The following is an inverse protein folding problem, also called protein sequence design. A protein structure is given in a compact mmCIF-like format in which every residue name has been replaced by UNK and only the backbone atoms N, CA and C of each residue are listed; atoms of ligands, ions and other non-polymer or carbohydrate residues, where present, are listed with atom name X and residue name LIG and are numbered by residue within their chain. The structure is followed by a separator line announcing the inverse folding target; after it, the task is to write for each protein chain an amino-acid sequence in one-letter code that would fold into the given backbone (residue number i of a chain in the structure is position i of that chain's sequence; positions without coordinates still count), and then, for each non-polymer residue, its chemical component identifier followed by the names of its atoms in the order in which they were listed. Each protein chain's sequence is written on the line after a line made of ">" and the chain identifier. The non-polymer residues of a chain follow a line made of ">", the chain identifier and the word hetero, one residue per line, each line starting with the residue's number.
data_IF_409464185019
#
_entry.id   IF_409464185019
#
_cell.length_a   1.000
_cell.length_b   1.000
_cell.length_c   1.000
_cell.angle_alpha   90.00
_cell.angle_beta   90.00
_cell.angle_gamma   90.00
#
_symmetry.space_group_name_H-M   'P 1'
#
loop_
_entity.id
_entity.type
_entity.pdbx_description
1 polymer ?
#
# COMPACT_ATOMS: atom_id res chain seq x y z
N UNK A 1 16.98 -7.87 -0.31
CA UNK A 1 16.53 -6.96 -1.34
C UNK A 1 17.57 -5.40 -1.96
N UNK A 2 17.78 -4.47 -0.95
CA UNK A 2 18.93 -3.26 -0.86
C UNK A 2 19.99 -3.41 -1.53
N UNK A 3 20.72 -4.72 -1.37
CA UNK A 3 21.93 -4.99 -2.33
C UNK A 3 21.62 -5.16 -3.72
N UNK A 4 20.58 -6.03 -4.31
CA UNK A 4 19.95 -5.91 -6.06
C UNK A 4 19.39 -4.49 -5.79
N UNK A 5 18.92 -3.69 -5.28
CA UNK A 5 18.32 -2.17 -5.67
C UNK A 5 19.44 -1.60 -6.27
N UNK A 6 20.12 -1.54 -5.20
CA UNK A 6 21.71 -0.61 -5.73
C UNK A 6 22.31 -1.03 -7.02
N UNK A 7 22.55 -2.36 -6.97
CA UNK A 7 23.32 -2.79 -8.08
C UNK A 7 22.51 -2.29 -9.81
N UNK A 8 21.33 -2.72 -9.72
CA UNK A 8 20.51 -2.75 -10.45
C UNK A 8 19.70 -1.31 -10.50
N UNK A 9 19.76 -0.28 -9.88
CA UNK A 9 19.18 0.81 -10.06
C UNK A 9 19.03 2.02 -11.43
N UNK A 10 17.59 2.10 -11.62
CA UNK A 10 17.67 2.84 -12.82
C UNK A 10 17.05 4.17 -12.65
N UNK A 11 18.09 5.29 -12.44
CA UNK A 11 17.68 6.90 -12.59
C UNK A 11 16.32 6.50 -13.36
N UNK A 12 15.26 7.68 -12.62
CA UNK A 12 13.96 8.33 -13.54
C UNK A 12 14.26 8.82 -14.24
N UNK A 13 14.03 9.23 -15.37
CA UNK A 13 14.04 10.30 -16.47
C UNK A 13 13.89 11.72 -16.13
N UNK A 14 15.67 12.34 -16.22
CA UNK A 14 15.21 13.62 -16.14
C UNK A 14 14.55 14.61 -17.15
N UNK A 15 13.84 15.23 -16.86
CA UNK A 15 12.14 15.84 -17.01
C UNK A 15 11.15 14.58 -17.32
N UNK A 16 10.62 13.83 -15.93
CA UNK A 16 9.92 12.91 -15.97
C UNK A 16 8.56 14.06 -15.62
N UNK A 17 7.42 13.38 -16.52
CA UNK A 17 6.09 14.35 -16.50
C UNK A 17 6.05 13.58 -14.96
N UNK A 18 4.24 14.16 -14.57
CA UNK A 18 3.60 13.53 -13.14
C UNK A 18 3.47 11.92 -14.20
N UNK A 19 3.68 11.15 -13.06
CA UNK A 19 3.52 9.67 -12.99
C UNK A 19 1.80 9.31 -13.01
N UNK A 20 1.47 8.59 -14.02
CA UNK A 20 0.42 7.65 -13.95
C UNK A 20 0.04 6.42 -13.77
N UNK A 21 -0.30 5.83 -12.96
CA UNK A 21 -0.64 4.52 -12.66
C UNK A 21 -2.22 4.06 -13.00
N UNK A 22 -1.90 3.25 -13.93
CA UNK A 22 -3.48 2.27 -14.01
C UNK A 22 -3.76 1.84 -12.88
N UNK A 23 -5.21 1.97 -12.22
CA UNK A 23 -5.45 1.10 -11.19
C UNK A 23 -6.96 0.00 -11.68
N UNK A 24 -6.35 -1.54 -11.75
CA UNK A 24 -7.27 -2.32 -11.63
C UNK A 24 -7.77 -2.70 -10.39
N UNK A 25 -9.41 -2.20 -9.87
CA UNK A 25 -10.38 -2.39 -8.70
C UNK A 25 -10.67 -3.65 -8.46
N UNK A 26 -10.47 -4.12 -7.93
CA UNK A 26 -11.31 -5.50 -7.42
C UNK A 26 -12.14 -5.93 -6.47
N UNK A 27 -13.11 -6.01 -6.35
CA UNK A 27 -14.01 -6.09 -4.92
C UNK A 27 -14.67 -7.39 -5.41
N UNK A 28 -14.12 -7.92 -4.16
CA UNK A 28 -14.02 -9.52 -3.91
C UNK A 28 -15.11 -9.37 -2.67
N UNK A 29 -16.46 -10.18 -2.47
CA UNK A 29 -17.51 -10.37 -1.62
C UNK A 29 -18.26 -11.25 -1.05
N UNK A 30 -18.75 -11.68 -0.22
CA UNK A 30 -19.47 -12.56 0.41
C UNK A 30 -20.92 -12.88 0.18
N UNK A 31 -21.46 -11.12 0.06
CA UNK A 31 -22.95 -11.06 -0.51
C UNK A 31 -22.98 -9.63 -0.69
N UNK A 32 -24.27 -9.37 -1.44
CA UNK A 32 -24.30 -8.14 -1.90
C UNK A 32 -24.88 -7.10 -0.82
N UNK A 33 -24.50 -7.00 0.53
CA UNK A 33 -25.17 -6.36 1.11
C UNK A 33 -23.31 -6.04 1.33
N UNK A 34 -23.45 -4.41 2.06
CA UNK A 34 -22.22 -3.52 2.53
C UNK A 34 -21.11 -4.45 3.45
N UNK A 35 -21.90 -5.10 4.91
CA UNK A 35 -21.04 -5.83 5.48
C UNK A 35 -20.65 -7.06 4.51
N UNK A 36 -21.48 -7.53 3.55
CA UNK A 36 -20.54 -8.77 2.76
C UNK A 36 -19.57 -8.64 1.68
N UNK A 37 -19.27 -7.16 2.17
CA UNK A 37 -17.96 -6.53 1.09
C UNK A 37 -18.50 -5.88 0.10
N UNK A 38 -19.93 -6.18 -0.47
CA UNK A 38 -20.16 -5.36 -1.63
C UNK A 38 -20.16 -3.91 -1.72
N UNK A 39 -18.83 -3.37 -1.41
CA UNK A 39 -18.75 -1.53 -1.33
C UNK A 39 -19.10 -1.02 -2.99
N UNK A 40 -19.79 -0.24 -2.73
CA UNK A 40 -20.36 0.93 -4.01
C UNK A 40 -19.39 1.69 -4.60
N UNK A 41 -19.33 1.81 -5.80
CA UNK A 41 -18.32 2.77 -6.41
C UNK A 41 -17.81 4.15 -6.00
N UNK A 42 -19.20 5.05 -5.42
CA UNK A 42 -18.45 5.76 -4.73
C UNK A 42 -17.64 6.15 -3.27
N UNK A 43 -17.32 4.58 -2.76
CA UNK A 43 -16.47 4.70 -1.55
C UNK A 43 -15.28 4.35 -2.53
N UNK A 44 -14.81 3.38 -3.96
CA UNK A 44 -13.67 3.24 -5.04
C UNK A 44 -13.47 4.74 -5.31
N UNK A 45 -14.50 5.67 -5.81
CA UNK A 45 -14.01 6.95 -6.08
C UNK A 45 -13.78 8.00 -4.94
N UNK A 46 -13.95 7.53 -4.10
CA UNK A 46 -13.29 8.03 -2.81
C UNK A 46 -12.53 7.72 -2.26
N UNK A 47 -12.00 6.64 -2.18
CA UNK A 47 -10.67 5.93 -1.89
C UNK A 47 -9.15 6.66 -3.01
N UNK A 48 -9.76 6.98 -4.40
CA UNK A 48 -8.71 7.24 -5.71
C UNK A 48 -8.88 8.11 -5.13
N UNK A 49 -9.48 8.81 -4.97
CA UNK A 49 -9.21 10.58 -4.18
C UNK A 49 -8.51 10.59 -3.20
N UNK A 50 -8.41 10.31 -2.17
CA UNK A 50 -7.06 9.59 -0.74
C UNK A 50 -6.23 9.36 -1.51
N UNK A 51 -6.14 8.64 -2.54
CA UNK A 51 -4.76 8.08 -3.12
C UNK A 51 -3.90 9.30 -4.00
N UNK A 52 -4.96 9.42 -4.80
CA UNK A 52 -4.44 10.56 -5.45
C UNK A 52 -3.89 11.97 -4.49
N UNK A 53 -4.85 12.48 -3.44
CA UNK A 53 -4.20 12.97 -2.98
C UNK A 53 -2.75 12.26 -2.14
N UNK A 54 -2.45 11.84 -1.78
CA UNK A 54 -1.87 11.36 -0.87
C UNK A 54 -0.17 11.13 -1.46
N UNK A 55 -0.36 11.03 -3.14
CA UNK A 55 0.46 10.60 -3.74
C UNK A 55 1.25 11.99 -4.53
N UNK A 56 0.28 12.79 -4.72
CA UNK A 56 0.31 14.11 -5.64
C UNK A 56 1.62 14.81 -5.02
N UNK A 57 2.06 14.84 -4.23
CA UNK A 57 3.39 15.56 -3.63
C UNK A 57 4.73 14.95 -3.99
N UNK A 58 4.46 13.67 -4.68
CA UNK A 58 5.73 12.88 -5.27
C UNK A 58 5.72 12.53 -6.85
N UNK A 59 4.52 13.72 -6.99
CA UNK A 59 4.41 13.52 -8.95
C UNK A 59 3.22 12.24 -9.45
N UNK A 60 2.94 11.83 -8.29
CA UNK A 60 2.06 10.34 -9.05
C UNK A 60 0.76 10.58 -9.13
N UNK A 61 -0.41 10.10 -10.05
CA UNK A 61 -1.04 9.69 -10.05
C UNK A 61 -1.82 8.44 -10.08
N UNK A 62 -2.86 8.08 -9.91
CA UNK A 62 -3.94 7.05 -9.74
C UNK A 62 -5.08 7.07 -11.19
N UNK A 63 -5.52 6.55 -12.22
CA UNK A 63 -6.17 6.36 -12.88
C UNK A 63 -6.77 5.27 -12.91
N UNK A 64 -8.46 4.98 -12.59
CA UNK A 64 -9.33 4.05 -12.54
C UNK A 64 -9.11 3.15 -13.83
N UNK A 65 -8.87 1.93 -14.35
CA UNK A 65 -8.68 1.20 -15.46
C UNK A 65 -10.12 0.33 -16.11
N UNK A 66 -10.36 0.35 -14.49
CA UNK A 66 -11.37 -1.17 -14.76
C UNK A 66 -11.90 -1.38 -12.91
N UNK A 67 -13.15 -1.83 -12.76
CA UNK A 67 -13.60 -2.08 -11.56
C UNK A 67 -14.73 -3.64 -12.06
N UNK A 68 -14.04 -4.44 -10.89
CA UNK A 68 -14.78 -5.99 -11.39
C UNK A 68 -15.57 -5.82 -9.54
N UNK A 69 -16.31 -6.62 -9.79
CA UNK A 69 -17.17 -7.50 -8.63
C UNK A 69 -17.17 -9.33 -8.52
N UNK A 70 -16.72 -9.72 -7.89
CA UNK A 70 -16.61 -10.85 -7.81
C UNK A 70 -17.27 -11.71 -6.40
N UNK A 71 -18.15 -12.80 -6.43
CA UNK A 71 -18.93 -13.08 -5.14
C UNK A 71 -18.12 -14.42 -5.17
N UNK A 72 -17.28 -14.77 -4.02
CA UNK A 72 -16.29 -15.95 -3.50
C UNK A 72 -16.46 -15.48 -2.09
N UNK A 73 -17.23 -16.07 -2.05
CA UNK A 73 -17.46 -16.00 0.08
C UNK A 73 -15.68 -16.67 0.65
N UNK A 74 -15.10 -17.43 -0.10
CA UNK A 74 -14.14 -18.37 0.45
C UNK A 74 -13.01 -17.08 0.00
N UNK A 75 -12.58 -17.02 -0.48
CA UNK A 75 -11.76 -15.62 -1.30
C UNK A 75 -11.69 -14.86 -0.01
N UNK A 76 -13.08 -13.86 0.13
CA UNK A 76 -13.46 -12.91 0.76
C UNK A 76 -13.03 -13.53 2.36
N UNK A 77 -13.14 -14.00 3.01
CA UNK A 77 -12.96 -14.69 4.46
C UNK A 77 -11.62 -15.07 4.52
N UNK A 78 -11.09 -15.95 3.33
CA UNK A 78 -10.02 -16.65 3.90
C UNK A 78 -8.67 -15.78 3.49
N UNK A 79 -8.74 -15.34 2.42
CA UNK A 79 -7.49 -14.80 1.72
C UNK A 79 -6.94 -13.88 2.21
N UNK A 80 -5.38 -14.44 2.50
CA UNK A 80 -4.28 -13.99 3.42
C UNK A 80 -2.99 -13.95 2.97
N UNK A 81 -2.12 -13.68 3.16
CA UNK A 81 -0.27 -13.60 2.91
C UNK A 81 -0.05 -14.96 2.21
N UNK A 82 0.28 -15.77 0.91
CA UNK A 82 0.89 -17.32 1.00
C UNK A 82 -0.39 -17.62 0.76
N UNK A 83 -1.36 -17.50 1.07
CA UNK A 83 -2.38 -18.15 1.43
C UNK A 83 -3.22 -18.84 -0.28
N UNK A 84 -3.61 -20.21 -0.51
CA UNK A 84 -4.36 -20.97 -1.70
C UNK A 84 -5.45 -20.44 -2.29
N UNK A 85 -5.68 -19.28 -1.23
CA UNK A 85 -7.64 -18.57 -1.75
C UNK A 85 -6.25 -17.51 -2.22
N UNK A 86 -5.74 -16.00 -2.07
CA UNK A 86 -4.94 -15.57 -2.42
C UNK A 86 -4.31 -15.69 -3.49
N UNK A 87 -3.81 -17.04 -4.19
CA UNK A 87 -3.30 -17.51 -5.26
C UNK A 87 -4.60 -17.68 -6.29
N UNK A 88 -5.32 -17.87 -6.07
CA UNK A 88 -6.45 -18.67 -6.90
C UNK A 88 -7.68 -17.05 -7.01
N UNK A 89 -7.47 -16.16 -6.37
CA UNK A 89 -7.73 -14.87 -6.32
C UNK A 89 -7.39 -14.13 -7.09
N UNK A 90 -5.83 -13.82 -7.04
CA UNK A 90 -5.29 -13.16 -7.73
C UNK A 90 -4.98 -13.81 -9.16
N UNK A 91 -4.75 -14.88 -9.51
CA UNK A 91 -4.24 -15.74 -10.59
C UNK A 91 -5.62 -15.45 -11.60
N UNK A 92 -7.03 -15.30 -11.16
CA UNK A 92 -8.17 -14.76 -11.82
C UNK A 92 -8.50 -13.75 -11.79
N UNK A 93 -7.88 -13.08 -11.31
CA UNK A 93 -8.34 -11.66 -11.04
C UNK A 93 -7.34 -10.27 -11.93
N UNK A 94 -6.42 -11.18 -11.75
CA UNK A 94 -5.24 -9.99 -11.95
C UNK A 94 -5.17 -9.90 -13.22
N UNK A 95 -5.04 -7.99 -13.91
CA UNK A 95 -5.23 -7.58 -15.31
C UNK A 95 -3.90 -6.49 -15.19
N UNK A 96 -3.56 -6.28 -16.31
CA UNK A 96 -2.47 -5.64 -16.84
C UNK A 96 -0.96 -6.30 -16.24
N UNK A 97 0.29 -5.41 -16.03
CA UNK A 97 1.52 -5.78 -16.23
C UNK A 97 2.22 -4.67 -15.02
N UNK A 98 2.98 -4.92 -15.16
CA UNK A 98 4.42 -4.05 -14.20
C UNK A 98 3.96 -2.87 -13.84
N UNK A 99 2.79 -1.26 -15.01
CA UNK A 99 2.29 -0.41 -14.50
C UNK A 99 0.91 -0.65 -14.41
N UNK A 100 0.33 -1.98 -14.15
CA UNK A 100 -1.20 -1.46 -13.32
C UNK A 100 -0.77 -1.87 -12.17
N UNK A 101 -1.88 -1.05 -11.16
CA UNK A 101 -1.82 -1.71 -9.84
C UNK A 101 -3.27 -2.41 -9.57
N UNK A 102 -2.98 -3.46 -9.17
CA UNK A 102 -4.53 -4.27 -8.79
C UNK A 102 -3.93 -4.15 -7.44
N UNK A 103 -5.48 -3.77 -6.95
CA UNK A 103 -6.36 -3.36 -5.63
C UNK A 103 -7.35 -4.39 -5.48
N UNK A 104 -7.16 -5.38 -4.62
CA UNK A 104 -8.46 -6.37 -4.38
C UNK A 104 -9.05 -6.17 -2.63
N UNK A 105 -10.21 -6.53 -2.70
CA UNK A 105 -11.09 -6.04 -1.67
C UNK A 105 -11.56 -7.41 -1.04
N UNK A 106 -11.15 -7.47 0.44
CA UNK A 106 -11.28 -8.58 0.83
C UNK A 106 -11.97 -8.63 2.52
N UNK A 107 -11.96 -9.25 3.27
CA UNK A 107 -13.00 -9.64 4.76
C UNK A 107 -12.13 -9.76 5.77
N UNK A 108 -11.10 -10.71 5.67
CA UNK A 108 -10.24 -10.63 6.68
C UNK A 108 -10.70 -11.76 7.94
N UNK A 109 -11.97 -12.20 7.38
CA UNK A 109 -12.32 -12.99 8.52
C UNK A 109 -11.62 -13.76 9.04
N UNK A 110 -10.84 -14.68 8.46
CA UNK A 110 -10.64 -16.15 8.87
C UNK A 110 -9.08 -16.59 8.07
N UNK A 111 -8.24 -17.44 8.39
CA UNK A 111 -7.35 -17.84 7.74
C UNK A 111 -5.90 -17.53 8.41
N UNK A 112 -4.73 -17.22 7.48
CA UNK A 112 -3.80 -16.15 7.38
C UNK A 112 -3.70 -14.45 7.56
N UNK A 113 -4.77 -14.30 6.80
CA UNK A 113 -5.18 -12.86 6.61
C UNK A 113 -6.33 -12.65 8.05
N UNK A 114 -6.48 -13.41 8.74
CA UNK A 114 -7.74 -13.09 10.16
C UNK A 114 -7.17 -11.84 10.82
N UNK A 115 -7.36 -10.42 10.58
CA UNK A 115 -7.29 -9.18 11.19
C UNK A 115 -6.45 -8.38 11.01
N UNK A 116 -5.90 -9.00 9.58
CA UNK A 116 -4.98 -7.69 9.24
C UNK A 116 -5.67 -6.38 8.69
N UNK A 117 -5.34 -5.56 7.94
CA UNK A 117 -6.10 -4.16 7.27
C UNK A 117 -5.64 -4.20 5.84
N UNK A 118 -4.57 -5.03 5.74
CA UNK A 118 -3.84 -5.29 4.16
C UNK A 118 -2.64 -5.60 4.17
N UNK A 119 -2.38 -6.01 3.29
CA UNK A 119 -1.04 -6.24 2.35
C UNK A 119 -0.78 -5.89 1.30
N UNK A 120 0.84 -6.05 0.70
CA UNK A 120 1.44 -5.38 -0.36
C UNK A 120 2.63 -6.28 -0.84
N UNK A 121 2.59 -6.23 -2.33
CA UNK A 121 4.12 -7.45 -2.85
C UNK A 121 4.96 -6.42 -3.07
N UNK A 122 6.39 -6.27 -3.12
CA UNK A 122 7.47 -5.63 -2.95
C UNK A 122 7.61 -5.22 -4.61
N UNK A 123 8.09 -3.89 -5.36
CA UNK A 123 8.61 -4.02 -6.47
C UNK A 123 9.47 -4.82 -7.02
N UNK A 124 10.52 -5.47 -6.01
CA UNK A 124 11.16 -6.23 -6.26
C UNK A 124 11.19 -8.01 -6.40
N UNK A 125 9.76 -8.19 -5.76
CA UNK A 125 9.21 -9.17 -5.83
C UNK A 125 8.62 -9.97 -7.66
N UNK A 126 7.95 -8.63 -8.25
CA UNK A 126 7.14 -8.52 -9.93
C UNK A 126 7.91 -9.54 -10.48
N UNK A 127 8.77 -9.37 -10.57
CA UNK A 127 9.63 -10.07 -11.96
C UNK A 127 9.55 -12.04 -11.54
N UNK A 128 9.84 -11.89 -10.40
CA UNK A 128 9.52 -13.68 -10.03
C UNK A 128 8.22 -14.17 -9.73
N UNK A 129 7.24 -13.22 -9.96
CA UNK A 129 5.51 -13.63 -9.56
C UNK A 129 4.92 -12.67 -10.35
N UNK A 130 4.50 -11.63 -11.38
CA UNK A 130 3.82 -11.22 -11.71
C UNK A 130 2.57 -10.88 -11.30
N UNK A 131 1.70 -12.46 -11.71
CA UNK A 131 0.67 -12.69 -11.17
C UNK A 131 0.30 -12.77 -9.50
N UNK A 132 1.09 -12.77 -8.59
CA UNK A 132 0.90 -12.12 -7.43
C UNK A 132 1.16 -10.87 -7.27
N UNK A 133 1.45 -9.94 -7.62
CA UNK A 133 1.64 -8.56 -8.36
C UNK A 133 0.77 -7.71 -7.21
N UNK A 134 0.03 -7.01 -6.76
CA UNK A 134 -0.82 -5.82 -5.84
C UNK A 134 -0.92 -5.67 -4.59
N UNK A 135 -2.10 -4.91 -4.27
CA UNK A 135 -2.44 -5.04 -2.85
C UNK A 135 -3.65 -5.62 -2.72
N UNK A 136 -3.63 -5.62 -1.16
CA UNK A 136 -5.11 -6.86 -0.81
C UNK A 136 -5.36 -5.94 0.36
N UNK A 137 -6.71 -5.21 0.37
CA UNK A 137 -7.22 -4.48 1.77
C UNK A 137 -8.24 -4.78 2.34
N UNK A 138 -8.73 -4.48 3.61
CA UNK A 138 -9.79 -4.68 4.36
C UNK A 138 -10.94 -3.72 3.58
N UNK A 139 -12.32 -4.34 3.26
CA UNK A 139 -13.24 -3.21 2.31
C UNK A 139 -13.98 -2.18 3.13
N UNK A 140 -13.44 -2.58 4.80
CA UNK A 140 -14.38 -1.91 5.81
C UNK A 140 -13.43 -0.47 6.43
N UNK A 141 -11.65 -0.91 5.60
CA UNK A 141 -11.19 0.37 6.18
C UNK A 141 -10.85 1.43 4.57
N UNK A 142 -11.76 1.19 3.64
CA UNK A 142 -12.08 2.39 2.65
C UNK A 142 -12.49 3.18 3.37
N UNK A 143 -12.98 4.55 2.95
CA UNK A 143 -13.81 6.19 3.24
C UNK A 143 -15.02 5.78 3.18
N UNK A 144 -15.62 6.47 4.61
CA UNK A 144 -17.18 5.71 5.29
C UNK A 144 -17.12 4.17 5.54
N UNK A 145 -15.89 3.50 5.65
CA UNK A 145 -16.16 2.19 5.93
C UNK A 145 -16.60 2.40 7.89
N UNK A 146 -16.74 1.02 8.41
CA UNK A 146 -16.71 0.61 9.55
C UNK A 146 -15.54 0.40 10.76
N UNK A 147 -14.15 0.03 9.48
CA UNK A 147 -12.95 -0.14 10.23
C UNK A 147 -12.67 1.15 11.22
N UNK A 148 -13.36 2.28 11.86
CA UNK A 148 -12.79 2.89 12.72
C UNK A 148 -11.74 2.70 13.30
N UNK A 149 -10.63 3.12 13.66
CA UNK A 149 -10.26 4.25 13.24
C UNK A 149 -9.35 4.36 11.96
N UNK A 150 -9.12 3.92 10.87
CA UNK A 150 -8.57 3.16 9.83
C UNK A 150 -9.37 3.17 8.56
N UNK A 151 -10.58 3.82 8.44
CA UNK A 151 -11.57 3.75 7.66
C UNK A 151 -12.19 5.56 6.83
N UNK A 152 -10.66 5.80 6.58
CA UNK A 152 -10.18 7.16 6.27
C UNK A 152 -9.70 6.84 4.60
N UNK A 153 -9.07 6.10 4.62
CA UNK A 153 -8.55 5.58 3.11
C UNK A 153 -6.71 5.37 3.49
N UNK A 154 -6.18 5.72 4.49
CA UNK A 154 -5.02 5.60 4.35
C UNK A 154 -4.21 4.48 4.75
N UNK A 155 -5.06 3.04 5.11
CA UNK A 155 -4.24 1.69 4.73
C UNK A 155 -3.96 1.50 3.28
N UNK A 156 -4.95 1.42 2.52
CA UNK A 156 -4.73 1.66 0.94
C UNK A 156 -2.97 2.52 0.65
N UNK A 157 -3.25 4.16 1.37
CA UNK A 157 -1.70 4.58 0.91
C UNK A 157 -0.84 3.86 1.42
N UNK A 158 -1.07 3.31 2.56
CA UNK A 158 0.29 2.59 3.08
C UNK A 158 0.74 1.63 2.76
N UNK A 159 -0.07 0.79 1.97
CA UNK A 159 0.02 -0.79 1.31
C UNK A 159 0.72 -0.65 -0.45
N UNK A 160 0.14 0.57 -1.01
CA UNK A 160 0.71 1.10 -2.16
C UNK A 160 2.22 1.36 -1.46
N UNK A 161 2.63 2.20 -0.54
CA UNK A 161 3.85 2.52 -0.21
C UNK A 161 4.66 1.28 -0.56
N UNK A 162 4.28 0.42 0.14
CA UNK A 162 5.05 -0.84 -0.08
C UNK A 162 5.01 -1.52 -1.50
N UNK A 163 4.12 -1.99 -2.55
CA UNK A 163 4.07 -1.69 -3.59
C UNK A 163 4.69 -0.93 -4.42
N UNK A 164 5.27 0.37 -4.08
CA UNK A 164 6.02 1.50 -5.09
C UNK A 164 7.57 1.62 -4.15
N UNK A 165 8.04 0.27 -3.38
CA UNK A 165 8.84 -0.20 -2.39
C UNK A 165 9.66 1.22 -1.22
N UNK A 166 8.68 1.29 -0.57
CA UNK A 166 8.97 1.79 0.95
C UNK A 166 8.67 1.08 1.67
N UNK A 167 9.70 1.00 3.08
CA UNK A 167 9.52 0.24 4.17
C UNK A 167 8.82 0.42 5.15
N UNK A 168 8.59 0.27 6.23
CA UNK A 168 7.34 0.66 7.30
C UNK A 168 9.05 1.95 7.83
N UNK A 169 8.59 2.56 8.21
CA UNK A 169 9.01 4.04 8.76
C UNK A 169 10.12 3.55 10.02
N UNK A 170 9.61 2.28 10.91
CA UNK A 170 10.44 1.93 12.53
C UNK A 170 11.17 0.44 11.91
N UNK A 171 11.32 -0.33 10.54
CA UNK A 171 12.34 -1.17 10.15
C UNK A 171 13.85 -0.69 10.06
N UNK A 172 14.32 -1.86 10.87
CA UNK A 172 15.63 -1.54 11.16
C UNK A 172 15.82 -1.05 12.79
N UNK A 173 15.08 -0.51 13.46
CA UNK A 173 14.99 0.07 14.65
C UNK A 173 16.11 1.67 15.03
N UNK A 174 16.34 1.40 15.90
CA UNK A 174 17.15 2.72 16.31
C UNK A 174 18.33 2.58 15.68
N UNK A 175 19.20 1.51 15.30
CA UNK A 175 20.67 1.16 15.21
C UNK A 175 20.57 0.24 13.86
N UNK A 176 19.67 0.22 13.06
CA UNK A 176 19.74 -0.47 11.87
C UNK A 176 20.23 0.85 10.56
N UNK A 177 19.83 0.18 9.24
CA UNK A 177 19.87 0.93 8.63
C UNK A 177 18.98 2.07 8.07
N UNK A 178 17.44 1.59 8.85
CA UNK A 178 16.24 2.59 8.74
C UNK A 178 15.49 1.69 7.46
N UNK A 179 14.44 2.40 7.16
CA UNK A 179 13.47 2.18 5.91
C UNK A 179 14.51 2.39 4.92
N UNK A 180 15.78 2.78 4.86
CA UNK A 180 16.79 3.35 3.56
C UNK A 180 15.90 5.03 3.21
N UNK A 181 15.00 5.33 3.32
CA UNK A 181 15.36 7.14 3.66
C UNK A 181 15.81 7.37 4.59
N UNK A 182 16.70 8.52 4.34
CA UNK A 182 17.41 9.55 4.76
C UNK A 182 16.98 10.84 5.83
N UNK A 183 15.69 11.14 5.03
CA UNK A 183 15.28 12.51 5.74
C UNK A 183 13.64 11.57 6.59
N UNK A 184 13.84 10.18 6.77
CA UNK A 184 13.07 9.53 7.45
C UNK A 184 13.66 9.42 9.03
N UNK A 185 13.10 10.00 10.29
CA UNK A 185 13.85 9.71 11.36
C UNK A 185 13.49 8.27 11.75
N UNK A 186 15.13 7.45 12.57
CA UNK A 186 14.84 6.72 13.15
C UNK A 186 13.57 5.94 14.17
N UNK A 187 13.49 5.45 14.06
CA UNK A 187 12.32 4.74 15.87
C UNK A 187 12.42 3.60 16.17
N UNK A 188 12.21 2.87 17.32
CA UNK A 188 12.24 1.91 17.92
C UNK A 188 11.25 0.82 17.40
N UNK A 189 9.81 1.15 17.05
CA UNK A 189 8.80 0.40 17.12
C UNK A 189 7.61 1.06 16.20
N UNK A 190 6.44 0.77 15.52
CA UNK A 190 5.63 1.25 15.30
C UNK A 190 4.81 2.25 15.96
N UNK A 191 4.35 3.45 15.47
CA UNK A 191 3.42 4.22 16.68
C UNK A 191 2.04 3.75 16.61
N UNK A 192 1.04 3.88 17.29
CA UNK A 192 -0.37 3.20 17.34
C UNK A 192 -0.84 4.56 18.05
N UNK A 193 -2.41 4.32 17.43
CA UNK A 193 -3.31 5.76 17.83
C UNK A 193 -2.84 7.09 17.68
N UNK A 194 -2.80 8.49 17.30
CA UNK A 194 -2.43 9.68 17.87
C UNK A 194 -1.39 10.09 18.41
N UNK A 195 -0.46 9.43 18.91
CA UNK A 195 0.61 10.23 20.20
C UNK A 195 1.01 11.42 19.35
N UNK A 196 2.17 12.02 20.72
CA UNK A 196 2.37 13.20 20.30
C UNK A 196 3.58 13.39 20.91
N UNK A 197 4.71 14.12 20.13
CA UNK A 197 5.73 13.87 20.74
C UNK A 197 7.15 12.55 21.24
N UNK A 198 6.21 11.49 20.41
CA UNK A 198 6.89 10.77 20.28
C UNK A 198 8.65 10.17 20.00
N UNK A 199 9.79 9.94 20.84
CA UNK A 199 10.97 10.35 20.45
C UNK A 199 11.69 8.92 20.99
N UNK A 200 11.62 7.88 20.16
CA UNK A 200 12.27 6.47 20.77
C UNK A 200 13.76 6.55 20.48
N UNK A 201 13.99 6.98 19.92
CA UNK A 201 15.62 6.72 19.23
C UNK A 201 16.78 8.16 19.96
N UNK A 202 17.63 8.09 20.10
CA UNK A 202 18.93 9.10 20.35
C UNK A 202 19.64 9.81 19.08
N UNK A 203 19.06 9.35 17.99
CA UNK A 203 19.38 9.74 16.83
C UNK A 203 18.68 11.37 16.82
N UNK A 204 19.12 12.10 15.61
CA UNK A 204 18.30 13.69 15.53
C UNK A 204 17.13 13.09 14.64
N UNK A 205 16.11 13.58 15.52
CA UNK A 205 14.68 13.98 14.84
C UNK A 205 13.56 13.05 15.64
N UNK A 206 12.50 13.23 16.06
CA UNK A 206 11.30 12.55 16.50
C UNK A 206 10.79 11.82 15.85
N UNK A 207 9.97 10.60 16.51
CA UNK A 207 9.63 9.66 15.38
C UNK A 207 8.41 10.19 14.57
N UNK A 208 8.18 9.66 13.32
CA UNK A 208 7.49 10.01 11.88
C UNK A 208 6.14 9.60 12.11
N UNK A 209 5.62 9.59 13.48
CA UNK A 209 4.32 9.26 13.87
C UNK A 209 3.08 9.84 13.16
N UNK A 210 3.45 11.04 11.93
CA UNK A 210 2.54 11.23 10.79
C UNK A 210 2.93 10.39 9.60
N UNK A 211 3.40 9.93 9.56
CA UNK A 211 3.98 9.16 8.17
C UNK A 211 3.15 8.16 8.12
N UNK A 212 2.93 8.11 6.46
CA UNK A 212 1.81 7.27 6.02
C UNK A 212 2.85 5.85 5.77
N UNK A 213 3.67 5.78 6.39
CA UNK A 213 4.26 4.26 6.74
C UNK A 213 5.03 3.81 7.83
N UNK A 214 3.63 4.74 9.01
CA UNK A 214 3.76 4.20 10.18
C UNK A 214 2.62 3.39 10.29
N UNK A 215 2.22 3.26 11.58
CA UNK A 215 0.70 2.33 11.99
C UNK A 215 -0.26 3.18 12.63
N UNK A 216 0.42 4.41 12.83
CA UNK A 216 -0.86 5.74 13.56
C UNK A 216 -2.32 5.36 12.76
N UNK A 217 -3.44 5.82 13.72
CA UNK A 217 -4.38 5.81 13.60
C UNK A 217 -4.21 6.86 11.66
N UNK A 218 -5.66 6.45 10.83
CA UNK A 218 -5.75 7.15 9.95
C UNK A 218 -5.85 8.74 9.98
N UNK A 219 -6.23 9.25 11.21
CA UNK A 219 -6.77 10.79 11.37
C UNK A 219 -5.05 11.22 11.92
N UNK A 220 -4.45 10.56 12.03
CA UNK A 220 -2.82 11.58 12.35
C UNK A 220 -2.12 10.71 11.04
N UNK A 221 -2.05 10.41 10.04
CA UNK A 221 -1.21 10.43 9.28
C UNK A 221 -1.66 11.34 8.33
N UNK A 222 -0.52 12.08 8.07
CA UNK A 222 -0.19 13.39 6.53
C UNK A 222 0.27 12.99 5.34
N UNK A 223 1.62 12.96 5.56
CA UNK A 223 2.60 13.12 3.89
C UNK A 223 3.48 11.81 4.30
N UNK A 224 3.99 11.46 3.02
CA UNK A 224 4.86 10.86 2.70
C UNK A 224 6.45 12.20 2.82
N UNK A 225 7.47 11.94 3.02
CA UNK A 225 8.83 12.58 3.10
C UNK A 225 9.05 12.94 1.65
N UNK A 226 10.43 14.02 1.14
CA UNK A 226 10.81 14.14 -0.34
C UNK A 226 11.77 12.95 -0.52
N UNK A 227 12.26 12.12 0.22
CA UNK A 227 13.02 11.36 -0.13
C UNK A 227 12.44 9.79 -0.17
N UNK A 228 11.17 9.74 0.60
CA UNK A 228 10.37 8.81 0.08
C UNK A 228 10.02 8.63 -0.89
N UNK A 229 9.39 10.17 -1.72
CA UNK A 229 9.17 10.34 -3.17
C UNK A 229 10.17 10.04 -3.81
N UNK A 230 11.55 10.02 -3.83
CA UNK A 230 12.46 10.06 -4.45
C UNK A 230 12.60 8.45 -4.81
N UNK A 231 12.95 7.86 -3.09
CA UNK A 231 12.86 6.37 -3.50
C UNK A 231 11.88 5.57 -4.35
N UNK A 232 10.44 6.09 -4.26
CA UNK A 232 9.47 5.45 -4.68
C UNK A 232 9.46 5.81 -6.47
N UNK A 233 9.99 6.98 -6.87
CA UNK A 233 10.45 7.14 -8.13
C UNK A 233 11.49 6.25 -9.22
N UNK A 234 12.49 6.00 -7.91
CA UNK A 234 13.41 4.96 -8.15
C UNK A 234 13.26 3.61 -8.43
N UNK A 235 12.76 3.32 -7.23
CA UNK A 235 11.61 1.75 -7.35
C UNK A 235 11.19 1.21 -8.19
N UNK A 236 10.34 2.18 -8.69
CA UNK A 236 9.51 1.66 -10.01
C UNK A 236 10.34 1.61 -11.31
N UNK A 237 11.06 3.08 -11.34
CA UNK A 237 11.73 3.30 -12.31
C UNK A 237 12.44 1.61 -12.95
N UNK A 238 12.97 1.01 -11.66
CA UNK A 238 14.17 -0.13 -11.97
C UNK A 238 13.43 -1.17 -12.05
N UNK A 239 12.23 -1.07 -11.31
CA UNK A 239 11.50 -3.18 -11.07
C UNK A 239 10.06 -2.63 -12.00
N UNK A 240 9.76 -1.95 -12.12
CA UNK A 240 8.56 -1.95 -13.23
C UNK A 240 8.21 -1.12 -14.33
N UNK A 241 9.43 -0.63 -14.77
CA UNK A 241 9.46 0.09 -16.50
C UNK A 241 9.36 1.43 -16.27
N UNK A 242 8.66 1.68 -15.19
CA UNK A 242 7.61 3.24 -14.91
C UNK A 242 8.22 4.01 -15.02
N UNK A 243 7.99 5.38 -15.90
CA UNK A 243 8.86 6.89 -16.01
C UNK A 243 8.22 7.95 -16.06
#
# INVERSE_FOLDING_TARGET
>A
MEAHFAANKVPPKSNAAAVTISLAFHVVYASTSLSGGYIPDPQISSQLAVLNNAYAPCGISFTLSSTTRTSNSNWFNNAGPGSSQQTAMKAALHQGGASTLSVYTVGFNSGSGAGLLGYATFPSEYASNPTDDGVVILYSSLPGGTAAPYNLGYTLVHEVGHWLGLYHTFQGGCSGTGDSVSDTPAEASAAFGCPTGRDTCSSTGQDPIHNFMDYTDDSCMTSFTPEQCSRILTQISTYRGIH
#
